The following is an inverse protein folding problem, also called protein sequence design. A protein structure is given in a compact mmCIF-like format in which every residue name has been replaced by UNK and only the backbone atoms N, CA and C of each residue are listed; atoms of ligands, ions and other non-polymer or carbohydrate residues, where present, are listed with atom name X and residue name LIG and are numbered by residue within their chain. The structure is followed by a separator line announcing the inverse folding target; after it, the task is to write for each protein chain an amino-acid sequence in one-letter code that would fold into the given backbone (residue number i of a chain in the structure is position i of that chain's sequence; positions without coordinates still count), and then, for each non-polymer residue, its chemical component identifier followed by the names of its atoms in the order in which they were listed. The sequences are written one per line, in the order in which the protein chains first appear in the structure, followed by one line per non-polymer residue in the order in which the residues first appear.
data_IF_834867909046
#
_entry.id   IF_834867909046
#
_cell.length_a   1.000
_cell.length_b   1.000
_cell.length_c   1.000
_cell.angle_alpha   90.00
_cell.angle_beta   90.00
_cell.angle_gamma   90.00
#
_symmetry.space_group_name_H-M   'P 1'
#
loop_
_entity.id
_entity.type
_entity.pdbx_description
1 polymer ?
#
# COMPACT_ATOMS: atom_id res chain seq x y z
N UNK A 1 -18.30 -0.59 8.08
CA UNK A 1 -17.67 -0.20 9.05
C UNK A 1 -17.06 -1.00 10.31
N UNK A 2 -17.05 -2.25 10.15
CA UNK A 2 -16.68 -3.33 11.36
C UNK A 2 -15.10 -3.07 10.84
N UNK A 3 -14.65 -2.67 9.85
CA UNK A 3 -12.98 -2.61 9.68
C UNK A 3 -12.55 -1.31 10.38
N UNK A 4 -13.11 0.08 10.01
CA UNK A 4 -12.66 0.95 10.91
C UNK A 4 -12.72 0.90 11.98
N UNK A 5 -14.06 0.35 12.97
CA UNK A 5 -14.11 0.54 13.96
C UNK A 5 -12.83 -0.41 14.15
N UNK A 6 -12.15 -1.59 13.84
CA UNK A 6 -10.88 -2.54 14.62
C UNK A 6 -9.66 -1.52 14.36
N UNK A 7 -9.69 -0.91 13.24
CA UNK A 7 -8.69 0.17 12.84
C UNK A 7 -7.72 0.85 13.54
N UNK A 8 -9.09 1.75 14.28
CA UNK A 8 -9.15 2.09 15.29
C UNK A 8 -8.65 2.07 16.55
N UNK A 9 -8.89 0.82 16.89
CA UNK A 9 -7.83 0.17 18.27
C UNK A 9 -6.76 -0.17 17.69
N UNK A 10 -6.42 -0.15 16.63
CA UNK A 10 -4.89 -0.63 16.29
C UNK A 10 -4.34 0.52 17.14
N UNK A 11 -3.03 0.15 17.83
CA UNK A 11 -1.80 1.26 18.68
C UNK A 11 -0.80 1.93 17.82
N UNK A 12 -0.50 3.50 18.20
CA UNK A 12 0.24 4.01 17.16
C UNK A 12 1.45 3.42 17.25
N UNK A 13 2.37 2.65 18.07
CA UNK A 13 3.13 1.80 17.69
C UNK A 13 3.29 0.77 16.63
N UNK A 14 2.08 0.06 16.61
CA UNK A 14 1.27 -0.91 15.66
C UNK A 14 0.98 -1.12 14.14
N UNK A 15 0.91 0.49 13.99
CA UNK A 15 0.64 1.10 12.63
C UNK A 15 2.18 0.92 11.64
N UNK A 16 1.19 0.28 10.62
CA UNK A 16 2.45 -0.25 9.73
C UNK A 16 2.17 0.96 8.47
N UNK A 17 3.31 1.57 7.91
CA UNK A 17 3.65 2.16 6.51
C UNK A 17 3.45 1.47 5.59
N UNK A 18 2.67 2.38 4.84
CA UNK A 18 2.51 1.37 3.27
C UNK A 18 2.57 2.28 2.51
N UNK A 19 3.60 1.39 1.66
CA UNK A 19 3.99 1.99 0.43
C UNK A 19 2.75 1.42 -1.08
N UNK A 20 2.53 2.36 -1.99
CA UNK A 20 1.34 1.70 -2.43
C UNK A 20 2.15 2.10 -4.14
N UNK A 21 2.89 1.09 -5.03
CA UNK A 21 3.28 2.02 -6.51
C UNK A 21 1.96 1.55 -7.58
N UNK A 22 2.07 2.81 -7.95
CA UNK A 22 0.93 3.05 -8.78
C UNK A 22 1.17 2.41 -10.56
N UNK A 23 2.61 2.38 -10.57
CA UNK A 23 3.53 2.23 -11.75
C UNK A 23 4.63 1.74 -11.17
N UNK A 24 5.01 0.50 -11.87
CA UNK A 24 6.52 0.37 -12.13
C UNK A 24 7.13 1.22 -12.39
N UNK A 25 8.58 0.99 -12.47
CA UNK A 25 9.68 1.54 -12.65
C UNK A 25 9.82 1.32 -14.05
N UNK A 26 10.25 2.46 -15.14
CA UNK A 26 11.07 3.61 -14.66
C UNK A 26 10.53 4.58 -14.16
N UNK A 27 8.93 4.99 -13.95
CA UNK A 27 8.36 5.89 -13.47
C UNK A 27 7.73 5.42 -12.10
N UNK A 28 7.89 5.63 -10.70
CA UNK A 28 7.52 5.20 -9.86
C UNK A 28 6.41 6.75 -9.35
N UNK A 29 5.50 6.01 -9.58
CA UNK A 29 3.69 7.16 -8.88
C UNK A 29 3.50 6.46 -7.73
N UNK A 30 3.35 7.45 -6.65
CA UNK A 30 2.37 6.89 -5.70
C UNK A 30 1.28 7.30 -5.36
N UNK A 31 0.37 7.77 -4.20
CA UNK A 31 -0.87 7.84 -3.89
C UNK A 31 -0.41 8.98 -2.81
N UNK A 32 -0.83 10.22 -2.99
CA UNK A 32 -0.88 11.15 -1.39
C UNK A 32 -2.20 11.73 -1.42
N UNK A 33 -1.94 12.15 -0.16
CA UNK A 33 -3.40 12.94 0.25
C UNK A 33 -4.45 13.88 -1.01
N UNK A 34 -5.64 13.94 -0.60
CA UNK A 34 -6.61 13.86 -1.81
C UNK A 34 -6.58 12.80 -2.45
N UNK A 35 -6.23 11.86 -2.37
CA UNK A 35 -6.31 10.23 -3.32
C UNK A 35 -7.33 9.46 -3.05
N UNK A 36 -8.02 8.62 -3.43
CA UNK A 36 -8.75 7.30 -2.77
C UNK A 36 -8.57 6.51 -2.18
N UNK A 37 -7.25 6.18 -2.83
CA UNK A 37 -6.35 5.13 -1.94
C UNK A 37 -5.76 5.16 -0.22
N UNK A 38 -5.33 6.87 -0.42
CA UNK A 38 -4.99 7.31 0.69
C UNK A 38 -6.14 7.28 1.95
N UNK A 39 -7.36 7.70 1.60
CA UNK A 39 -8.77 7.56 2.18
C UNK A 39 -8.41 6.07 3.10
N UNK A 40 -8.57 5.14 1.75
CA UNK A 40 -7.99 3.42 2.11
C UNK A 40 -7.69 3.27 3.25
N UNK A 41 -6.39 3.86 2.53
CA UNK A 41 -4.83 3.34 4.16
C UNK A 41 -5.25 3.92 5.10
N UNK A 42 -5.93 5.29 4.84
CA UNK A 42 -5.79 5.56 6.96
C UNK A 42 -7.35 4.73 7.12
N UNK A 43 -8.32 4.91 6.46
CA UNK A 43 -9.54 4.11 6.85
C UNK A 43 -9.02 2.57 7.72
N UNK A 44 -8.32 1.73 7.01
CA UNK A 44 -7.53 0.92 7.12
C UNK A 44 -6.68 0.82 8.37
N UNK A 45 -6.26 1.61 8.91
CA UNK A 45 -5.66 2.28 10.28
C UNK A 45 -3.84 2.26 9.77
N UNK A 46 -3.93 2.23 8.58
CA UNK A 46 -2.28 2.23 7.67
C UNK A 46 -1.66 3.80 7.85
N UNK A 47 -0.60 4.09 7.87
CA UNK A 47 0.17 5.05 7.51
C UNK A 47 0.93 5.25 6.23
N UNK A 48 -0.04 6.45 5.14
CA UNK A 48 0.62 6.41 3.92
C UNK A 48 2.18 6.84 3.98
N UNK A 49 3.09 6.48 3.63
CA UNK A 49 4.31 6.78 3.27
C UNK A 49 4.53 8.48 2.61
N UNK A 50 3.44 8.46 1.67
CA UNK A 50 3.50 10.03 0.95
C UNK A 50 2.08 10.57 1.26
N UNK A 51 1.68 10.15 2.69
CA UNK A 51 0.50 11.20 3.27
C UNK A 51 0.53 12.43 3.09
N UNK A 52 1.81 13.13 3.07
CA UNK A 52 2.39 14.56 3.11
C UNK A 52 2.19 15.30 1.52
N UNK A 53 2.34 14.47 0.74
CA UNK A 53 2.18 14.86 -0.98
C UNK A 53 0.84 15.44 -1.49
N UNK A 54 0.30 15.97 -2.41
CA UNK A 54 -0.78 15.80 -2.66
C UNK A 54 -1.22 14.79 -3.81
N UNK A 55 -2.41 14.45 -4.38
CA UNK A 55 -2.37 13.71 -5.62
C UNK A 55 -1.43 12.07 -5.86
N UNK A 56 -1.30 12.06 -7.21
CA UNK A 56 -0.05 10.78 -7.45
C UNK A 56 1.11 11.22 -7.28
N UNK A 57 1.83 11.68 -6.82
CA UNK A 57 3.35 12.16 -6.89
C UNK A 57 4.11 10.81 -6.97
N UNK A 58 5.40 11.51 -8.06
CA UNK A 58 6.65 10.70 -8.99
C UNK A 58 7.75 10.96 -7.90
N UNK A 59 8.05 9.57 -7.20
CA UNK A 59 8.96 9.28 -6.17
C UNK A 59 10.50 8.84 -7.32
N UNK A 60 11.54 9.05 -6.84
CA UNK A 60 12.41 8.29 -7.13
C UNK A 60 12.81 7.16 -6.13
N UNK A 61 13.18 5.97 -6.84
CA UNK A 61 13.28 4.49 -6.48
C UNK A 61 14.25 4.69 -4.48
N UNK A 62 15.36 5.62 -4.55
CA UNK A 62 15.85 5.78 -2.47
C UNK A 62 14.82 6.66 -2.31
N UNK A 63 13.71 7.60 -2.61
CA UNK A 63 12.76 7.90 -1.59
C UNK A 63 11.67 7.14 -1.22
N UNK A 64 11.58 6.14 -2.27
CA UNK A 64 10.92 5.13 -1.74
C UNK A 64 11.18 3.84 -0.84
N UNK A 65 12.51 3.54 -1.04
CA UNK A 65 13.81 2.36 0.01
C UNK A 65 13.74 3.58 1.12
N UNK A 66 13.98 4.54 1.40
CA UNK A 66 14.61 5.54 2.32
C UNK A 66 12.97 5.50 3.24
N UNK A 67 11.87 5.67 2.94
CA UNK A 67 10.89 5.55 3.36
C UNK A 67 10.51 4.17 4.60
N UNK A 68 11.23 3.13 3.85
CA UNK A 68 11.41 1.88 4.65
C UNK A 68 9.52 1.19 5.10
N UNK A 69 8.97 1.37 4.36
CA UNK A 69 7.51 0.31 4.41
C UNK A 69 7.77 -0.81 4.74
N UNK A 70 6.61 -1.48 5.57
CA UNK A 70 6.44 -2.05 6.31
C UNK A 70 5.73 -3.41 5.15
N UNK A 71 4.82 -2.70 4.55
CA UNK A 71 3.92 -3.35 3.97
C UNK A 71 4.15 -2.42 2.31
N UNK A 72 4.14 -3.17 0.62
CA UNK A 72 4.14 -2.60 -0.72
C UNK A 72 2.37 -2.93 -0.93
N UNK A 73 1.95 -2.49 -1.63
CA UNK A 73 1.03 -2.85 -2.10
C UNK A 73 0.92 -2.47 -4.21
N UNK A 74 0.97 -3.14 -4.75
CA UNK A 74 1.28 -2.79 -6.10
C UNK A 74 -0.29 -2.66 -6.99
N UNK A 75 -0.58 -1.75 -7.40
CA UNK A 75 -1.74 -1.40 -7.72
C UNK A 75 -2.14 -1.19 -9.86
N UNK A 76 -0.98 -2.18 -10.16
CA UNK A 76 -0.83 -2.25 -11.88
C UNK A 76 -0.57 -4.23 -11.81
N UNK A 77 -1.65 -4.51 -13.25
CA UNK A 77 -1.53 -6.00 -13.60
C UNK A 77 -0.46 -6.23 -14.50
N UNK A 78 -0.43 -5.09 -15.68
CA UNK A 78 0.70 -5.35 -16.65
C UNK A 78 2.07 -5.73 -16.59
N UNK A 79 2.46 -6.20 -15.16
CA UNK A 79 4.02 -6.04 -15.42
C UNK A 79 3.74 -7.99 -14.55
N UNK A 80 3.84 -8.91 -15.64
CA UNK A 80 4.01 -10.14 -15.03
C UNK A 80 4.78 -10.85 -13.77
N UNK A 81 4.21 -11.45 -12.97
CA UNK A 81 5.10 -11.71 -11.75
C UNK A 81 5.66 -10.21 -10.53
N UNK A 82 4.59 -9.02 -10.93
CA UNK A 82 5.10 -7.80 -10.02
C UNK A 82 5.64 -7.72 -8.95
N UNK A 83 5.30 -9.00 -8.11
CA UNK A 83 5.60 -9.17 -6.31
C UNK A 83 7.00 -9.46 -6.52
N UNK A 84 7.41 -10.57 -7.60
CA UNK A 84 9.05 -11.58 -7.71
C UNK A 84 9.60 -10.22 -8.14
N UNK A 85 9.21 -9.21 -9.29
CA UNK A 85 10.00 -8.35 -9.78
C UNK A 85 10.31 -7.55 -8.51
N UNK A 86 9.86 -6.59 -7.60
CA UNK A 86 9.38 -6.17 -6.76
C UNK A 86 11.12 -6.33 -5.88
N UNK A 87 10.85 -7.80 -5.74
CA UNK A 87 11.86 -8.48 -4.57
C UNK A 87 13.45 -8.65 -5.15
N UNK A 88 13.43 -8.73 -6.46
CA UNK A 88 14.42 -8.80 -7.51
C UNK A 88 15.39 -7.41 -7.15
N UNK A 89 14.88 -5.90 -7.10
CA UNK A 89 14.94 -4.91 -6.91
C UNK A 89 16.28 -4.98 -6.00
N UNK A 90 17.74 -4.24 -6.24
CA UNK A 90 18.64 -4.74 -5.44
C UNK A 90 18.55 -3.73 -4.18
N UNK A 91 18.21 -2.17 -4.40
CA UNK A 91 18.13 -1.25 -3.38
C UNK A 91 16.60 -1.61 -2.20
N UNK A 92 15.91 -2.42 -2.70
CA UNK A 92 14.88 -2.77 -1.71
C UNK A 92 14.83 -4.09 -0.92
N UNK A 93 16.33 -5.06 -1.24
CA UNK A 93 16.87 -5.79 -0.16
C UNK A 93 16.52 -5.99 1.50
N UNK A 94 16.89 -4.37 2.00
CA UNK A 94 16.67 -4.14 3.29
C UNK A 94 15.53 -3.39 3.73
N UNK A 95 14.04 -3.30 2.71
CA UNK A 95 13.09 -2.69 3.02
C UNK A 95 12.30 -4.00 3.64
N UNK A 96 11.60 -3.28 4.87
CA UNK A 96 10.69 -4.09 5.91
C UNK A 96 9.71 -5.44 5.11
N UNK A 97 9.28 -4.50 3.90
CA UNK A 97 8.13 -5.30 3.06
C UNK A 97 8.75 -6.45 2.07
N UNK A 98 9.79 -5.91 1.69
CA UNK A 98 10.45 -6.85 0.73
C UNK A 98 11.28 -7.85 1.26
N UNK A 99 11.51 -7.72 3.09
CA UNK A 99 12.64 -8.81 3.58
C UNK A 99 11.14 -10.34 4.47
N UNK A 100 10.18 -9.39 4.90
CA UNK A 100 9.27 -9.82 5.06
C UNK A 100 8.29 -10.59 4.19
N UNK A 101 8.47 -10.13 3.19
CA UNK A 101 7.81 -10.91 2.15
C UNK A 101 5.98 -10.19 1.63
N UNK A 102 6.00 -8.86 2.62
CA UNK A 102 4.72 -8.09 2.35
C UNK A 102 4.45 -6.96 1.47
N UNK A 103 4.42 -7.97 0.12
CA UNK A 103 4.24 -7.09 -1.21
C UNK A 103 3.04 -8.35 -1.70
N UNK A 104 2.13 -7.23 -2.28
CA UNK A 104 0.33 -7.73 -2.47
C UNK A 104 0.35 -6.82 -3.57
N UNK A 105 0.02 -7.55 -4.57
CA UNK A 105 -1.04 -6.73 -5.78
C UNK A 105 -2.28 -6.50 -5.31
N UNK A 106 -3.42 -5.73 -5.19
CA UNK A 106 -4.45 -5.51 -5.05
C UNK A 106 -4.91 -5.24 -6.08
N UNK A 107 -6.71 -6.14 -6.31
CA UNK A 107 -7.13 -6.06 -6.93
C UNK A 107 -7.78 -5.41 -8.26
N UNK A 108 -7.32 -4.91 -9.00
CA UNK A 108 -7.97 -3.29 -9.23
C UNK A 108 -9.10 -3.01 -10.41
N UNK A 109 -9.85 -4.75 -10.01
CA UNK A 109 -11.55 -4.63 -9.94
C UNK A 109 -12.12 -4.21 -8.91
N UNK A 110 -11.75 -3.82 -7.83
CA UNK A 110 -11.89 -3.35 -6.45
C UNK A 110 -11.54 -1.84 -5.88
N UNK A 111 -10.46 -1.43 -6.63
CA UNK A 111 -10.10 -0.25 -6.04
C UNK A 111 -9.88 0.77 -7.09
N UNK A 112 -10.14 0.36 -8.54
CA UNK A 112 -10.12 1.29 -9.43
C UNK A 112 -11.29 1.94 -9.74
N UNK A 113 -12.54 1.18 -9.14
CA UNK A 113 -13.84 2.06 -9.66
C UNK A 113 -14.64 2.68 -8.50
N UNK A 114 -14.94 3.83 -8.31
CA UNK A 114 -15.90 4.36 -7.69
C UNK A 114 -17.18 3.57 -7.59
N UNK A 115 -17.31 2.87 -6.31
CA UNK A 115 -19.02 2.00 -6.49
C UNK A 115 -18.57 1.06 -5.20
N UNK A 116 -20.04 0.30 -5.04
CA UNK A 116 -20.11 -0.62 -4.25
C UNK A 116 -18.82 -1.46 -3.15
N UNK A 117 -17.96 -2.32 -4.25
CA UNK A 117 -16.77 -2.42 -4.29
C UNK A 117 -15.68 -1.81 -3.50
N UNK A 118 -15.89 -0.29 -3.11
CA UNK A 118 -15.05 0.28 -2.26
C UNK A 118 -14.71 -0.74 -0.73
N UNK A 119 -15.88 -0.98 -0.41
CA UNK A 119 -16.10 -1.43 1.08
C UNK A 119 -14.90 -3.10 0.52
N UNK A 120 -15.18 -3.45 -0.25
CA UNK A 120 -14.27 -4.91 -0.62
C UNK A 120 -12.69 -4.59 -0.64
N UNK A 121 -12.34 -3.55 -1.42
CA UNK A 121 -10.81 -2.57 -1.34
C UNK A 121 -10.81 -2.97 0.20
N UNK A 122 -11.02 -1.92 0.97
CA UNK A 122 -10.72 -1.50 2.23
C UNK A 122 -10.43 -2.86 2.89
N UNK A 123 -11.63 -4.06 2.78
CA UNK A 123 -11.27 -5.13 3.71
C UNK A 123 -9.92 -6.04 3.17
N UNK A 124 -10.03 -6.00 2.18
CA UNK A 124 -8.18 -6.72 1.05
C UNK A 124 -7.20 -5.68 1.34
N UNK A 125 -7.08 -4.49 1.39
CA UNK A 125 -5.96 -3.50 2.07
C UNK A 125 -6.03 -3.95 3.37
N UNK A 126 -7.03 -3.70 4.57
CA UNK A 126 -6.87 -4.08 5.47
C UNK A 126 -6.44 -5.31 6.47
N UNK A 127 -6.63 -6.69 5.64
CA UNK A 127 -6.00 -7.46 5.53
C UNK A 127 -5.11 -7.77 5.32
N UNK A 128 -4.10 -7.16 4.04
CA UNK A 128 -3.02 -7.53 3.32
C UNK A 128 -2.01 -6.69 4.26
N UNK A 129 -2.46 -5.54 5.36
CA UNK A 129 -1.64 -4.88 6.19
C UNK A 129 -1.49 -5.21 7.55
N UNK A 130 -2.67 -5.78 7.82
CA UNK A 130 -2.91 -6.52 9.23
C UNK A 130 -3.17 -7.47 9.35
N UNK A 131 -2.49 -9.01 8.72
CA UNK A 131 -3.29 -10.07 8.32
C UNK A 131 -4.14 -10.59 10.09
N UNK A 132 -3.03 -10.50 10.71
CA UNK A 132 -3.16 -10.97 12.58
C UNK A 132 -4.78 -10.10 13.02
N UNK A 133 -4.69 -9.18 12.48
CA UNK A 133 -5.64 -8.48 12.99
C UNK A 133 -7.16 -8.43 12.29
N UNK A 134 -6.85 -8.33 10.67
CA UNK A 134 -8.00 -9.08 9.98
C UNK A 134 -8.62 -10.51 8.99
N UNK A 135 -9.06 -11.19 9.85
CA UNK A 135 -9.36 -12.54 9.57
C UNK A 135 -10.48 -12.51 8.88
#
# INVERSE_FOLDING_TARGET
RAVVAKAKKIPADKKKKVWVEISAPPELYTTGKGTFMNELLEAAGAINVAADQEGWPKWTEEQAVAAKPDVILLTYDYVPNAVEEVKKRPAWKEVPAVKYGAIYPLNQDTVSRPGPRLMDGLEEIAKDVYPDVFK
#
